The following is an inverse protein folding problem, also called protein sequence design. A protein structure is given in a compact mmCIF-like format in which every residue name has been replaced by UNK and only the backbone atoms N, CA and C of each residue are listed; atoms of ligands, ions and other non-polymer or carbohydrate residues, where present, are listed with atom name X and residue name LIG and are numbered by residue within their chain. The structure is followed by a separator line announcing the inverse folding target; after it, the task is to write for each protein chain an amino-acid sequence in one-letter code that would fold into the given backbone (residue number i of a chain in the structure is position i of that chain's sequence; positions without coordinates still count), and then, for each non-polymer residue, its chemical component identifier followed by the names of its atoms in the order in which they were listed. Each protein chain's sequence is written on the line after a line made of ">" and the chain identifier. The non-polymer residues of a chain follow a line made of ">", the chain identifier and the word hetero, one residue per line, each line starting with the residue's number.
data_IF_109112225024
#
_entry.id   IF_109112225024
#
_cell.length_a   1.000
_cell.length_b   1.000
_cell.length_c   1.000
_cell.angle_alpha   90.00
_cell.angle_beta   90.00
_cell.angle_gamma   90.00
#
_symmetry.space_group_name_H-M   'P 1'
#
loop_
_entity.id
_entity.type
_entity.pdbx_description
1 polymer ?
#
# COMPACT_ATOMS: atom_id res chain seq x y z
N UNK A 1 1.05 23.23 -27.43
CA UNK A 1 0.42 21.76 -27.51
C UNK A 1 -0.86 21.92 -28.48
N UNK A 2 -1.25 20.54 -29.23
CA UNK A 2 -2.19 20.48 -29.54
C UNK A 2 -3.10 19.66 -28.96
N UNK A 3 -4.65 20.30 -29.21
CA UNK A 3 -5.25 19.38 -28.20
C UNK A 3 -5.76 18.24 -28.58
N UNK A 4 -5.49 17.15 -29.74
CA UNK A 4 -5.34 16.43 -29.53
C UNK A 4 -4.43 15.02 -29.14
N UNK A 5 -2.98 16.13 -28.80
CA UNK A 5 -2.10 14.59 -28.30
C UNK A 5 -2.56 14.65 -27.25
N UNK A 6 -2.96 15.80 -26.19
CA UNK A 6 -3.42 15.10 -24.48
C UNK A 6 -4.84 14.76 -24.96
N UNK A 7 -5.70 14.91 -25.92
CA UNK A 7 -6.59 13.84 -25.84
C UNK A 7 -6.47 12.22 -25.88
N UNK A 8 -5.25 12.18 -26.52
CA UNK A 8 -4.86 10.51 -26.70
C UNK A 8 -3.93 10.43 -25.41
N UNK A 9 -3.70 11.07 -25.37
CA UNK A 9 -2.66 10.39 -23.60
C UNK A 9 -3.94 10.20 -22.92
N UNK A 10 -4.96 10.80 -22.58
CA UNK A 10 -5.55 10.87 -21.52
C UNK A 10 -6.46 9.43 -22.32
N UNK A 11 -6.64 9.30 -23.28
CA UNK A 11 -7.50 7.92 -23.65
C UNK A 11 -6.66 6.81 -23.44
N UNK A 12 -5.24 6.76 -23.48
CA UNK A 12 -4.53 5.94 -23.29
C UNK A 12 -4.39 5.56 -21.94
N UNK A 13 -4.27 6.57 -20.74
CA UNK A 13 -4.45 6.01 -19.56
C UNK A 13 -5.54 5.46 -18.88
N UNK A 14 -6.61 6.22 -19.17
CA UNK A 14 -7.98 5.57 -19.41
C UNK A 14 -8.43 4.23 -19.62
N UNK A 15 -7.55 3.62 -20.81
CA UNK A 15 -7.53 2.19 -20.96
C UNK A 15 -6.76 1.53 -20.29
N UNK A 16 -5.94 2.30 -19.77
CA UNK A 16 -4.85 1.08 -19.13
C UNK A 16 -5.21 0.91 -17.77
N UNK A 17 -5.83 1.98 -17.41
CA UNK A 17 -6.62 2.19 -15.39
C UNK A 17 -7.60 0.67 -16.28
N UNK A 18 -8.43 1.00 -17.07
CA UNK A 18 -9.25 -0.23 -17.13
C UNK A 18 -9.28 -1.37 -17.76
N UNK A 19 -8.00 -1.42 -17.91
CA UNK A 19 -6.90 -3.00 -17.87
C UNK A 19 -6.81 -3.35 -16.17
N UNK A 20 -6.27 -2.61 -15.67
CA UNK A 20 -6.15 -2.76 -14.16
C UNK A 20 -6.93 -3.44 -13.46
N UNK A 21 -8.33 -2.33 -13.86
CA UNK A 21 -9.82 -2.91 -13.24
C UNK A 21 -9.93 -4.34 -13.89
N UNK A 22 -10.24 -4.60 -14.86
CA UNK A 22 -10.45 -5.78 -15.39
C UNK A 22 -9.83 -6.86 -15.14
N UNK A 23 -8.25 -6.71 -15.66
CA UNK A 23 -7.77 -8.25 -15.71
C UNK A 23 -6.61 -8.56 -15.01
N UNK A 24 -5.59 -7.45 -14.71
CA UNK A 24 -4.31 -7.55 -14.51
C UNK A 24 -4.37 -7.87 -12.81
N UNK A 25 -4.00 -7.08 -12.12
CA UNK A 25 -4.18 -7.09 -10.45
C UNK A 25 -5.48 -8.09 -9.72
N UNK A 26 -6.46 -8.14 -10.52
CA UNK A 26 -8.11 -8.84 -10.14
C UNK A 26 -7.50 -9.88 -9.43
N UNK A 27 -6.83 -11.40 -10.35
CA UNK A 27 -6.91 -12.32 -9.76
C UNK A 27 -5.76 -12.66 -8.53
N UNK A 28 -5.20 -11.15 -8.32
CA UNK A 28 -4.66 -11.34 -6.84
C UNK A 28 -5.15 -10.83 -5.66
N UNK A 29 -6.57 -10.47 -5.84
CA UNK A 29 -7.53 -10.28 -4.85
C UNK A 29 -7.05 -8.68 -4.74
N UNK A 30 -5.75 -7.77 -5.94
CA UNK A 30 -5.15 -6.68 -5.43
C UNK A 30 -6.31 -5.48 -6.10
N UNK A 31 -7.05 -4.48 -5.95
CA UNK A 31 -7.38 -3.79 -6.74
C UNK A 31 -6.67 -2.30 -6.92
N UNK A 32 -6.54 -2.10 -7.94
CA UNK A 32 -5.44 -0.60 -8.31
C UNK A 32 -6.22 0.50 -8.80
N UNK A 33 -6.31 1.49 -7.75
CA UNK A 33 -7.34 2.50 -8.74
C UNK A 33 -6.35 3.81 -8.65
N UNK A 34 -6.39 4.35 -10.07
CA UNK A 34 -5.96 5.71 -10.31
C UNK A 34 -6.57 6.96 -9.98
N UNK A 35 -6.14 7.13 -8.54
CA UNK A 35 -6.37 8.76 -7.67
C UNK A 35 -5.86 9.61 -8.27
N UNK A 36 -4.68 9.85 -9.21
CA UNK A 36 -4.32 10.79 -9.69
C UNK A 36 -3.76 10.84 -11.22
N UNK A 37 -3.82 11.94 -12.13
CA UNK A 37 -2.66 11.85 -13.05
C UNK A 37 -2.68 13.47 -13.38
N UNK A 38 -1.04 13.16 -13.77
CA UNK A 38 -0.31 14.47 -14.32
C UNK A 38 0.65 14.75 -15.32
N UNK A 39 0.24 15.39 -16.06
CA UNK A 39 0.64 14.88 -17.32
C UNK A 39 1.97 16.54 -17.86
N UNK A 40 2.82 16.28 -18.26
CA UNK A 40 3.85 17.86 -18.39
C UNK A 40 3.65 18.16 -19.40
N UNK A 41 2.90 18.97 -19.68
CA UNK A 41 2.76 19.49 -21.45
C UNK A 41 3.71 20.64 -21.28
N UNK A 42 4.05 21.42 -20.42
CA UNK A 42 4.87 22.50 -20.73
C UNK A 42 6.59 22.21 -20.56
N UNK A 43 6.60 21.34 -19.80
CA UNK A 43 8.14 20.80 -19.74
C UNK A 43 8.62 19.41 -18.84
N UNK A 44 9.06 18.84 -18.38
CA UNK A 44 9.45 18.03 -17.71
C UNK A 44 9.82 18.29 -16.39
N UNK A 45 8.95 17.80 -15.51
CA UNK A 45 9.66 17.97 -14.06
C UNK A 45 11.13 17.61 -13.37
N UNK A 46 11.70 16.34 -13.96
CA UNK A 46 12.91 15.66 -14.30
C UNK A 46 13.46 15.93 -15.56
N UNK A 47 14.88 15.82 -15.63
CA UNK A 47 15.43 14.82 -16.68
C UNK A 47 15.65 13.67 -17.26
N UNK A 48 14.73 13.51 -18.02
CA UNK A 48 14.12 12.23 -18.65
C UNK A 48 15.33 11.72 -19.77
N UNK A 49 15.86 10.70 -19.22
CA UNK A 49 17.18 10.30 -19.99
C UNK A 49 17.09 8.78 -20.39
N UNK A 50 17.87 8.31 -21.64
CA UNK A 50 17.84 6.94 -22.01
C UNK A 50 17.88 5.56 -21.28
N UNK A 51 18.83 6.35 -20.24
CA UNK A 51 19.40 5.40 -19.06
C UNK A 51 17.99 5.41 -17.96
N UNK A 52 17.54 4.23 -17.65
CA UNK A 52 15.80 4.10 -17.08
C UNK A 52 16.67 4.07 -15.72
N UNK A 53 17.73 3.73 -14.61
CA UNK A 53 18.35 4.06 -13.79
C UNK A 53 18.23 5.88 -13.25
N UNK A 54 19.03 6.00 -14.00
CA UNK A 54 18.67 7.85 -13.58
C UNK A 54 17.56 8.15 -13.96
N UNK A 55 16.40 8.14 -15.15
CA UNK A 55 15.52 8.40 -15.30
C UNK A 55 14.72 8.06 -13.51
N UNK A 56 14.24 6.78 -13.34
CA UNK A 56 14.09 6.69 -11.95
C UNK A 56 14.44 7.20 -10.66
N UNK A 57 15.66 6.94 -10.45
CA UNK A 57 16.11 7.98 -9.85
C UNK A 57 15.82 9.11 -9.24
N UNK A 58 15.78 9.53 -10.45
CA UNK A 58 15.22 11.04 -10.61
C UNK A 58 13.87 11.47 -10.25
N UNK A 59 13.22 10.09 -10.92
CA UNK A 59 11.76 10.32 -10.58
C UNK A 59 11.38 10.06 -8.95
N UNK A 60 12.09 8.94 -8.60
CA UNK A 60 11.43 9.09 -6.72
C UNK A 60 11.98 10.29 -6.46
N UNK A 61 13.24 10.88 -6.24
CA UNK A 61 13.33 12.05 -5.75
C UNK A 61 12.39 13.22 -6.11
N UNK A 62 11.88 13.25 -7.01
CA UNK A 62 10.75 14.28 -7.41
C UNK A 62 8.99 14.05 -6.78
N UNK A 63 9.22 12.26 -7.20
CA UNK A 63 7.76 11.87 -5.85
C UNK A 63 8.18 12.32 -4.25
N UNK A 64 9.14 12.24 -4.04
CA UNK A 64 9.57 12.39 -2.30
C UNK A 64 9.44 13.77 -2.37
N UNK A 65 10.16 14.85 -2.76
CA UNK A 65 9.92 15.98 -2.54
C UNK A 65 8.97 17.25 -3.41
N UNK A 66 8.24 16.77 -3.89
CA UNK A 66 7.07 17.69 -4.49
C UNK A 66 6.05 16.42 -4.43
N UNK A 67 5.47 15.22 -5.24
CA UNK A 67 4.28 14.99 -4.99
C UNK A 67 3.55 14.30 -4.07
N UNK A 68 4.52 13.38 -2.90
CA UNK A 68 3.68 13.39 -1.82
C UNK A 68 3.61 14.41 -0.76
N UNK A 69 3.82 15.74 -1.28
CA UNK A 69 3.08 16.57 -0.54
C UNK A 69 2.44 17.27 -0.77
N UNK A 70 1.41 17.04 -1.95
CA UNK A 70 0.43 17.45 -2.82
C UNK A 70 -0.52 16.46 -3.07
N UNK A 71 -0.53 14.99 -2.76
CA UNK A 71 -1.40 14.16 -3.20
C UNK A 71 -1.18 12.79 -2.39
N UNK A 72 -1.87 12.52 -1.43
CA UNK A 72 -1.76 11.01 -1.00
C UNK A 72 -2.48 9.79 -2.02
N UNK A 73 -0.82 9.19 -2.14
CA UNK A 73 -1.21 7.73 -2.89
C UNK A 73 0.32 6.86 -2.94
N UNK A 74 -0.47 5.78 -3.12
CA UNK A 74 0.64 4.09 -2.81
C UNK A 74 2.07 4.38 -3.54
N UNK A 75 1.36 4.31 -4.66
CA UNK A 75 2.49 4.15 -5.76
C UNK A 75 2.06 4.87 -7.25
N UNK A 76 3.63 5.02 -7.29
CA UNK A 76 3.40 6.34 -8.23
C UNK A 76 4.09 5.62 -10.15
N UNK A 77 4.01 5.63 -11.44
CA UNK A 77 4.34 5.25 -12.38
C UNK A 77 4.24 5.99 -13.46
N UNK A 78 5.83 6.46 -13.87
CA UNK A 78 6.14 7.45 -14.86
C UNK A 78 6.35 6.47 -15.86
N UNK A 79 5.33 6.98 -17.51
CA UNK A 79 5.31 6.54 -18.44
C UNK A 79 6.30 7.53 -19.05
N UNK A 80 7.10 7.53 -20.48
CA UNK A 80 7.93 8.05 -21.48
C UNK A 80 7.72 7.60 -22.83
N UNK A 81 7.78 8.76 -23.69
CA UNK A 81 8.30 8.04 -25.11
C UNK A 81 9.44 8.06 -25.76
N UNK A 82 10.23 8.23 -24.19
CA UNK A 82 11.67 7.77 -24.80
C UNK A 82 11.89 6.42 -24.92
N UNK A 83 12.91 6.44 -25.64
CA UNK A 83 13.13 4.69 -25.31
C UNK A 83 14.53 4.56 -24.80
N UNK A 84 14.33 3.45 -23.55
CA UNK A 84 15.92 3.20 -22.95
C UNK A 84 16.51 2.58 -23.68
N UNK A 85 18.04 2.46 -23.08
CA UNK A 85 18.83 1.59 -23.55
C UNK A 85 18.74 0.03 -23.70
N UNK A 86 18.76 -0.17 -24.60
CA UNK A 86 18.81 -1.91 -24.93
C UNK A 86 17.32 -2.36 -25.10
N UNK A 87 16.96 -3.52 -24.32
CA UNK A 87 15.81 -4.05 -24.20
C UNK A 87 14.75 -4.00 -23.04
N UNK A 88 15.38 -2.47 -22.42
CA UNK A 88 15.08 -2.07 -21.15
C UNK A 88 13.14 -1.52 -21.83
N UNK A 89 11.86 -2.00 -21.11
CA UNK A 89 11.04 -1.27 -21.52
C UNK A 89 10.70 -0.44 -20.08
N UNK A 90 10.97 -1.02 -18.82
CA UNK A 90 10.49 -0.31 -17.86
C UNK A 90 11.69 -1.10 -16.47
N UNK A 91 11.46 0.00 -15.54
CA UNK A 91 12.64 -0.46 -14.23
C UNK A 91 11.58 -0.24 -12.67
N UNK A 92 11.41 -0.63 -11.75
CA UNK A 92 11.33 -0.42 -10.88
C UNK A 92 12.20 -0.79 -9.29
N UNK A 93 11.95 -0.16 -8.31
CA UNK A 93 12.59 -0.37 -6.88
C UNK A 93 12.15 -1.78 -6.76
N UNK A 94 12.42 -3.29 -6.03
CA UNK A 94 12.07 -4.38 -5.40
C UNK A 94 11.76 -3.85 -3.59
N UNK A 95 10.53 -4.31 -3.49
CA UNK A 95 9.87 -4.18 -2.12
C UNK A 95 10.19 -2.73 -1.47
N UNK A 96 9.67 -1.94 -2.63
CA UNK A 96 9.34 -0.32 -2.93
C UNK A 96 7.79 -0.17 -2.81
N UNK A 97 7.08 -0.61 -2.22
CA UNK A 97 5.60 -0.47 -2.25
C UNK A 97 4.80 0.16 -0.63
N UNK A 98 4.45 1.10 -0.64
CA UNK A 98 4.09 2.05 0.33
C UNK A 98 4.94 3.01 1.24
N UNK A 99 6.73 2.84 0.93
CA UNK A 99 7.66 3.27 0.60
C UNK A 99 7.70 4.73 0.26
N UNK A 100 8.77 5.63 0.53
CA UNK A 100 8.94 7.12 -0.15
C UNK A 100 9.51 6.34 -1.48
N UNK A 101 10.12 5.38 -1.91
CA UNK A 101 10.64 4.89 -3.27
C UNK A 101 9.55 3.80 -3.66
N UNK A 102 8.36 4.04 -3.38
CA UNK A 102 7.05 3.25 -4.05
C UNK A 102 7.02 3.87 -5.55
N UNK A 103 7.88 3.40 -6.38
CA UNK A 103 7.94 4.24 -7.59
C UNK A 103 7.87 3.11 -8.82
N UNK A 104 7.91 3.05 -10.62
CA UNK A 104 8.75 2.68 -11.35
C UNK A 104 8.43 3.57 -12.44
N UNK A 105 9.31 3.18 -13.90
CA UNK A 105 9.26 4.46 -15.03
C UNK A 105 9.02 3.43 -15.64
N UNK A 106 7.91 3.46 -17.39
CA UNK A 106 7.92 2.18 -18.21
C UNK A 106 8.06 3.09 -19.45
N UNK A 107 8.41 2.44 -20.33
CA UNK A 107 8.27 2.99 -21.82
C UNK A 107 7.23 3.28 -22.61
N UNK A 108 6.58 3.50 -22.92
CA UNK A 108 5.28 3.53 -24.13
C UNK A 108 5.99 2.62 -25.47
N UNK A 109 6.21 1.57 -25.17
CA UNK A 109 6.72 0.95 -26.19
C UNK A 109 5.63 0.65 -27.68
N UNK A 110 4.65 0.77 -27.11
CA UNK A 110 3.73 0.33 -28.17
C UNK A 110 2.63 0.82 -28.32
N UNK A 111 1.56 0.88 -29.10
CA UNK A 111 0.47 1.34 -29.94
C UNK A 111 -0.91 0.79 -28.84
N UNK A 112 -0.85 -0.64 -28.43
CA UNK A 112 -1.55 -1.16 -28.07
C UNK A 112 -1.26 -1.01 -26.30
N UNK A 113 -2.42 -0.08 -25.90
CA UNK A 113 -2.62 0.09 -24.04
C UNK A 113 -2.29 -1.04 -23.19
N UNK A 114 -2.90 -2.25 -24.07
CA UNK A 114 -2.06 -3.45 -23.12
C UNK A 114 -0.61 -3.43 -22.91
N UNK A 115 0.25 -3.59 -23.88
CA UNK A 115 1.68 -3.46 -23.92
C UNK A 115 1.98 -2.95 -22.47
N UNK A 116 1.50 -1.38 -22.83
CA UNK A 116 1.96 -0.27 -21.12
C UNK A 116 1.64 -0.85 -20.17
N UNK A 117 0.62 -1.10 -20.02
CA UNK A 117 -0.54 -1.51 -18.72
C UNK A 117 0.32 -2.70 -18.09
N UNK A 118 0.77 -4.06 -19.49
CA UNK A 118 1.20 -5.13 -18.71
C UNK A 118 3.04 -4.49 -18.19
N UNK A 119 3.82 -3.80 -18.69
CA UNK A 119 4.76 -3.30 -18.23
C UNK A 119 4.54 -2.82 -17.03
N UNK A 120 3.98 -1.78 -16.47
CA UNK A 120 3.30 -1.40 -15.53
C UNK A 120 2.84 -1.79 -14.62
N UNK A 121 2.15 -3.26 -14.66
CA UNK A 121 2.15 -4.02 -14.08
C UNK A 121 3.03 -5.35 -13.54
N UNK A 122 4.12 -4.92 -14.49
CA UNK A 122 5.60 -5.90 -14.17
C UNK A 122 6.15 -5.18 -12.95
N UNK A 123 6.38 -3.61 -13.00
CA UNK A 123 7.30 -2.95 -12.66
C UNK A 123 6.76 -2.68 -11.07
N UNK A 124 4.99 -2.95 -11.10
CA UNK A 124 4.30 -2.26 -9.51
C UNK A 124 4.62 -4.18 -9.28
N UNK A 125 4.15 -5.08 -9.74
CA UNK A 125 4.86 -6.12 -9.06
C UNK A 125 6.51 -6.17 -8.76
N UNK A 126 7.59 -5.78 -8.98
CA UNK A 126 8.58 -5.56 -8.25
C UNK A 126 8.43 -4.36 -7.10
N UNK A 127 7.66 -3.62 -7.07
CA UNK A 127 7.15 -2.90 -5.61
C UNK A 127 6.54 -3.80 -5.17
N UNK A 128 5.87 -5.02 -4.93
CA UNK A 128 5.58 -5.53 -3.92
C UNK A 128 6.73 -7.28 -4.10
N UNK A 129 7.26 -6.97 -4.23
CA UNK A 129 8.68 -7.58 -4.04
C UNK A 129 8.98 -8.93 -4.94
N UNK A 130 7.82 -8.98 -6.25
CA UNK A 130 8.13 -10.35 -7.15
C UNK A 130 9.50 -10.23 -7.51
N UNK A 131 10.15 -10.93 -8.01
CA UNK A 131 11.35 -11.24 -9.07
C UNK A 131 10.76 -11.59 -10.44
N UNK A 132 11.51 -11.61 -11.72
CA UNK A 132 11.43 -12.12 -12.65
C UNK A 132 11.04 -14.04 -12.42
N UNK A 133 10.52 -13.92 -13.34
CA UNK A 133 10.29 -15.66 -13.60
C UNK A 133 11.04 -16.34 -13.81
N UNK A 134 11.45 -17.63 -13.51
CA UNK A 134 12.27 -18.31 -13.55
C UNK A 134 11.52 -19.65 -14.47
N UNK A 135 12.52 -20.86 -15.13
CA UNK A 135 12.17 -21.53 -16.23
C UNK A 135 10.68 -22.64 -15.24
N UNK A 136 10.54 -22.91 -14.10
CA UNK A 136 9.92 -23.56 -13.02
C UNK A 136 8.30 -22.55 -13.23
N UNK A 137 8.35 -21.27 -12.99
CA UNK A 137 7.41 -20.39 -13.08
C UNK A 137 6.31 -20.81 -14.07
N UNK A 138 4.86 -21.10 -13.86
CA UNK A 138 3.71 -21.00 -14.49
C UNK A 138 2.85 -19.84 -14.46
N UNK A 139 2.12 -19.87 -15.76
CA UNK A 139 0.71 -19.25 -15.41
C UNK A 139 -0.30 -19.65 -16.50
N UNK A 140 -1.51 -19.63 -15.91
CA UNK A 140 -2.40 -19.97 -16.95
C UNK A 140 -2.45 -21.74 -17.09
N UNK A 141 -3.92 -22.28 -17.82
CA UNK A 141 -3.92 -23.29 -17.92
C UNK A 141 -3.08 -24.26 -18.78
N UNK A 142 -2.02 -24.11 -19.95
CA UNK A 142 -1.60 -24.58 -21.36
C UNK A 142 -0.03 -24.64 -20.48
N UNK A 143 0.69 -25.98 -20.00
CA UNK A 143 1.82 -26.45 -20.09
C UNK A 143 2.92 -26.04 -21.55
N UNK A 144 2.45 -24.35 -22.15
CA UNK A 144 3.20 -24.53 -23.67
C UNK A 144 3.35 -22.80 -23.18
N UNK A 145 5.18 -22.75 -22.85
CA UNK A 145 6.01 -21.69 -22.97
C UNK A 145 4.72 -20.56 -22.83
N UNK A 146 4.51 -20.33 -21.58
CA UNK A 146 3.24 -19.25 -20.50
C UNK A 146 3.95 -18.39 -20.59
N UNK A 147 3.78 -17.21 -21.42
CA UNK A 147 4.00 -15.77 -20.85
C UNK A 147 3.92 -15.09 -19.81
N UNK A 148 4.09 -14.98 -18.39
CA UNK A 148 3.77 -14.22 -17.40
C UNK A 148 4.01 -12.59 -17.44
N UNK A 149 3.14 -12.21 -16.47
CA UNK A 149 3.29 -10.84 -16.39
C UNK A 149 5.15 -10.55 -15.53
N UNK A 150 5.16 -11.44 -14.81
CA UNK A 150 6.84 -10.95 -14.73
C UNK A 150 7.66 -11.74 -15.32
N UNK A 151 7.93 -12.70 -16.87
CA UNK A 151 8.42 -12.61 -18.04
C UNK A 151 9.80 -11.47 -17.88
N UNK A 152 10.92 -11.99 -17.90
CA UNK A 152 12.44 -10.94 -17.61
C UNK A 152 12.10 -10.01 -19.22
N UNK A 153 11.74 -10.65 -20.37
CA UNK A 153 11.91 -10.03 -21.41
C UNK A 153 10.23 -9.79 -22.33
N UNK A 154 10.06 -8.82 -22.61
CA UNK A 154 8.98 -8.11 -23.19
C UNK A 154 9.00 -9.25 -24.95
N UNK A 155 7.78 -10.24 -24.90
CA UNK A 155 8.03 -10.63 -26.07
C UNK A 155 6.44 -10.10 -27.38
N UNK A 156 6.32 -10.48 -28.04
CA UNK A 156 5.27 -10.12 -28.99
C UNK A 156 3.87 -10.13 -29.15
N UNK A 157 3.71 -10.88 -27.87
CA UNK A 157 2.14 -10.79 -26.62
C UNK A 157 2.56 -10.28 -25.47
N UNK A 158 1.69 -9.74 -25.00
CA UNK A 158 1.50 -8.65 -23.93
C UNK A 158 0.55 -9.74 -22.81
N UNK A 159 1.36 -10.20 -21.41
CA UNK A 159 0.85 -11.52 -20.82
C UNK A 159 -0.13 -10.35 -19.60
N UNK A 160 -0.85 -10.98 -19.32
CA UNK A 160 -2.36 -10.70 -18.06
C UNK A 160 -1.98 -11.40 -16.94
N UNK A 161 -0.94 -12.47 -16.89
CA UNK A 161 -1.51 -13.40 -15.74
C UNK A 161 -0.16 -13.11 -15.03
N UNK A 162 -0.18 -13.60 -13.90
CA UNK A 162 0.81 -13.53 -12.57
C UNK A 162 1.03 -15.21 -12.63
N UNK A 163 2.63 -15.55 -12.60
CA UNK A 163 3.02 -16.94 -12.44
C UNK A 163 2.48 -17.60 -10.69
N UNK A 164 2.40 -18.45 -10.45
CA UNK A 164 2.52 -19.15 -9.47
C UNK A 164 3.44 -18.70 -8.44
N UNK A 165 4.90 -18.43 -8.66
CA UNK A 165 6.18 -18.22 -8.30
C UNK A 165 5.81 -16.64 -8.17
N UNK A 166 5.35 -15.61 -8.37
CA UNK A 166 4.88 -14.59 -8.00
C UNK A 166 3.48 -14.10 -7.17
N UNK A 167 2.64 -15.02 -7.10
CA UNK A 167 1.63 -15.34 -6.08
C UNK A 167 2.51 -15.58 -5.14
N UNK A 168 3.60 -16.51 -4.35
CA UNK A 168 4.36 -16.93 -3.54
C UNK A 168 5.05 -16.06 -3.14
N UNK A 169 5.80 -15.13 -3.84
CA UNK A 169 6.38 -14.11 -3.49
C UNK A 169 5.76 -12.90 -3.04
N UNK A 170 4.45 -12.77 -3.47
CA UNK A 170 3.73 -11.80 -2.76
C UNK A 170 2.94 -11.92 -1.87
N UNK A 171 2.51 -13.00 -1.54
CA UNK A 171 2.45 -13.95 0.03
C UNK A 171 3.24 -13.15 0.79
N UNK A 172 4.52 -13.83 0.66
CA UNK A 172 5.92 -13.91 1.42
C UNK A 172 6.14 -11.85 1.50
N UNK A 173 5.75 -11.29 0.41
CA UNK A 173 6.02 -9.61 0.65
C UNK A 173 4.97 -9.14 1.93
N UNK A 174 3.34 -9.57 1.60
CA UNK A 174 2.33 -8.92 2.19
C UNK A 174 2.49 -9.63 4.05
N UNK A 175 2.90 -10.34 4.33
CA UNK A 175 3.24 -11.33 5.44
C UNK A 175 4.40 -10.77 6.31
N UNK A 176 5.37 -9.93 5.81
CA UNK A 176 6.76 -9.72 6.21
C UNK A 176 6.54 -8.28 6.05
N UNK A 177 6.25 -7.86 5.16
CA UNK A 177 6.23 -6.24 5.58
C UNK A 177 4.97 -5.82 5.84
N UNK A 178 3.84 -6.61 5.85
CA UNK A 178 2.38 -5.67 6.36
C UNK A 178 2.36 -4.04 5.85
N UNK A 179 2.21 -4.15 4.34
CA UNK A 179 2.07 -3.05 3.70
C UNK A 179 0.68 -2.28 4.23
N UNK A 180 0.86 -1.56 5.33
CA UNK A 180 -0.54 -0.66 5.81
C UNK A 180 -0.79 0.86 5.03
N UNK A 181 -0.33 1.05 3.95
CA UNK A 181 -1.03 2.02 3.16
C UNK A 181 -1.75 1.49 1.95
N UNK A 182 -2.29 0.14 1.68
CA UNK A 182 -2.88 -0.74 0.99
C UNK A 182 -4.12 -1.28 1.10
N UNK A 183 -4.18 -1.10 2.94
CA UNK A 183 -5.55 -0.92 3.48
C UNK A 183 -6.26 0.10 3.72
N UNK A 184 -6.18 0.91 3.21
CA UNK A 184 -7.13 2.30 2.72
C UNK A 184 -8.10 2.00 1.81
N UNK A 185 -9.30 2.29 1.51
CA UNK A 185 -9.76 2.99 0.99
C UNK A 185 -10.22 3.92 0.58
N UNK A 186 -9.25 4.29 -0.98
CA UNK A 186 -9.24 5.69 -1.21
C UNK A 186 -10.92 6.25 -1.54
N UNK A 187 -10.55 7.39 -1.22
CA UNK A 187 -12.03 8.52 -1.43
C UNK A 187 -12.30 8.57 -2.72
N UNK A 188 -13.96 8.03 -2.95
CA UNK A 188 -14.47 8.46 -4.21
C UNK A 188 -14.16 9.41 -4.70
N UNK A 189 -14.35 10.28 -4.43
CA UNK A 189 -14.38 12.22 -5.30
C UNK A 189 -13.02 12.14 -6.06
N UNK A 190 -12.05 10.97 -6.12
CA UNK A 190 -10.30 11.40 -6.81
C UNK A 190 -10.31 10.72 -8.08
N UNK A 191 -11.85 9.97 -8.75
CA UNK A 191 -12.14 9.31 -9.67
C UNK A 191 -11.17 10.12 -11.00
N UNK A 192 -10.08 9.68 -11.72
CA UNK A 192 -10.38 10.24 -13.10
C UNK A 192 -10.53 9.84 -13.91
N UNK A 193 -11.37 8.46 -13.62
CA UNK A 193 -11.68 7.72 -15.14
C UNK A 193 -13.47 7.41 -14.99
N UNK A 194 -14.01 8.52 -13.64
CA UNK A 194 -15.43 8.10 -13.75
C UNK A 194 -16.03 6.98 -13.08
N UNK A 195 -17.30 7.05 -12.39
CA UNK A 195 -17.57 5.97 -11.62
C UNK A 195 -18.08 4.64 -12.85
N UNK A 196 -17.23 3.42 -12.26
CA UNK A 196 -17.11 2.14 -12.80
C UNK A 196 -18.58 0.74 -11.97
N UNK A 197 -19.47 0.70 -12.39
CA UNK A 197 -20.07 -0.24 -11.78
C UNK A 197 -19.05 -1.69 -11.97
N UNK A 198 -18.84 -2.43 -10.98
CA UNK A 198 -18.44 -3.93 -10.68
C UNK A 198 -16.60 -3.91 -10.36
N UNK A 199 -16.41 -2.57 -10.46
CA UNK A 199 -14.92 -2.72 -10.09
C UNK A 199 -14.18 -2.49 -8.62
N UNK A 200 -15.45 -2.92 -7.33
CA UNK A 200 -15.50 -3.50 -6.30
C UNK A 200 -15.09 -1.63 -5.43
N UNK A 201 -15.06 -0.76 -5.93
CA UNK A 201 -15.01 0.53 -4.87
C UNK A 201 -16.55 0.82 -5.08
N UNK A 202 -16.80 2.03 -3.80
CA UNK A 202 -17.63 2.69 -4.27
C UNK A 202 -17.92 3.47 -4.45
N UNK A 203 -17.93 3.94 -6.03
CA UNK A 203 -18.14 5.27 -6.78
C UNK A 203 -18.75 5.97 -6.68
N UNK A 204 -18.76 7.27 -6.94
CA UNK A 204 -19.90 8.47 -6.58
C UNK A 204 -21.10 7.96 -7.51
N UNK A 205 -22.32 8.13 -6.70
CA UNK A 205 -23.52 7.65 -7.19
C UNK A 205 -24.16 5.86 -7.60
N UNK A 206 -23.34 5.24 -6.73
CA UNK A 206 -23.58 3.88 -6.48
C UNK A 206 -23.55 3.84 -5.09
N UNK A 207 -24.33 2.99 -4.57
CA UNK A 207 -25.04 2.59 -3.35
C UNK A 207 -24.00 0.95 -2.82
N UNK A 208 -23.53 0.60 -3.58
CA UNK A 208 -22.69 -0.78 -3.61
C UNK A 208 -21.94 -0.98 -4.79
N UNK A 209 -20.89 -1.75 -4.28
CA UNK A 209 -20.34 -2.73 -5.55
C UNK A 209 -19.43 -3.75 -4.91
N UNK A 210 -19.84 -5.11 -5.28
CA UNK A 210 -19.39 -5.70 -4.95
C UNK A 210 -18.34 -6.70 -6.21
N UNK A 211 -18.00 -6.55 -6.93
CA UNK A 211 -17.37 -6.49 -8.43
C UNK A 211 -18.34 -6.95 -9.26
N UNK A 212 -17.71 -7.83 -10.41
CA UNK A 212 -18.54 -8.38 -11.51
C UNK A 212 -19.10 -9.72 -11.26
N UNK A 213 -19.83 -9.37 -11.84
CA UNK A 213 -21.67 -10.65 -11.49
C UNK A 213 -20.54 -12.24 -10.97
N UNK A 214 -19.52 -12.24 -11.87
CA UNK A 214 -19.04 -13.85 -11.70
C UNK A 214 -18.42 -13.61 -10.09
N UNK A 215 -18.16 -12.11 -9.47
CA UNK A 215 -17.04 -12.32 -8.02
C UNK A 215 -18.49 -12.19 -6.94
N UNK A 216 -19.62 -11.37 -7.64
CA UNK A 216 -20.29 -10.67 -6.51
C UNK A 216 -21.42 -12.10 -5.57
N UNK A 217 -20.44 -12.15 -4.55
CA UNK A 217 -21.30 -13.65 -3.75
C UNK A 217 -22.13 -12.44 -2.57
N UNK A 218 -21.64 -11.21 -2.51
CA UNK A 218 -23.12 -10.31 -1.42
C UNK A 218 -24.61 -10.37 -2.40
N UNK A 219 -25.92 -10.87 -1.34
CA UNK A 219 -26.78 -10.45 -1.71
C UNK A 219 -27.78 -9.63 -1.45
N UNK A 220 -26.94 -8.65 -1.01
CA UNK A 220 -27.49 -7.33 -0.47
C UNK A 220 -26.94 -5.94 -1.78
N UNK A 221 -26.27 -6.58 -2.58
CA UNK A 221 -26.02 -5.34 -3.61
C UNK A 221 -26.22 -6.34 -4.92
N UNK A 222 -26.93 -5.71 -5.73
CA UNK A 222 -27.36 -5.90 -7.51
C UNK A 222 -25.66 -5.42 -8.13
N UNK A 223 -24.92 -6.76 -8.99
CA UNK A 223 -23.59 -6.19 -9.49
C UNK A 223 -24.11 -5.50 -10.53
N UNK A 224 -25.49 -5.61 -11.17
CA UNK A 224 -25.29 -5.15 -12.91
C UNK A 224 -25.29 -3.92 -12.85
N UNK A 225 -26.16 -3.06 -11.24
CA UNK A 225 -26.88 -2.09 -11.31
C UNK A 225 -26.02 -1.32 -10.30
N UNK A 226 -24.91 -1.81 -9.46
CA UNK A 226 -23.96 -1.14 -8.00
C UNK A 226 -25.07 -0.54 -7.21
N UNK A 227 -26.62 -1.14 -7.20
CA UNK A 227 -27.37 -0.33 -5.90
C UNK A 227 -27.94 -1.52 -5.15
N UNK A 228 -28.36 -1.34 -3.76
CA UNK A 228 -28.79 -2.02 -2.95
C UNK A 228 -29.78 -3.13 -3.40
N UNK A 229 -30.20 -4.05 -3.60
CA UNK A 229 -31.35 -4.75 -3.33
C UNK A 229 -32.15 -4.58 -2.47
N UNK A 230 -33.68 -5.00 -3.23
CA UNK A 230 -34.82 -4.67 -2.54
C UNK A 230 -35.35 -4.85 -1.17
N UNK A 231 -35.31 -4.14 -0.50
CA UNK A 231 -35.22 -4.03 1.40
C UNK A 231 -33.98 -4.28 1.66
N UNK A 232 -32.41 -4.55 1.32
CA UNK A 232 -31.30 -4.43 1.95
C UNK A 232 -31.20 -2.86 2.17
N UNK A 233 -30.59 -2.49 3.27
CA UNK A 233 -30.20 -1.30 3.83
C UNK A 233 -28.67 -0.91 4.12
N UNK A 234 -28.05 -2.23 4.19
CA UNK A 234 -26.51 -1.98 3.81
C UNK A 234 -26.04 -3.40 3.10
N UNK A 235 -24.92 -3.28 2.53
CA UNK A 235 -23.87 -4.34 2.12
C UNK A 235 -22.49 -4.74 3.01
N UNK A 236 -22.03 -3.66 3.29
CA UNK A 236 -20.44 -3.94 3.96
C UNK A 236 -20.47 -3.43 5.31
N UNK A 237 -19.44 -3.40 6.02
CA UNK A 237 -18.79 -3.07 7.25
C UNK A 237 -19.34 -3.74 8.55
N UNK A 238 -18.63 -4.03 9.20
CA UNK A 238 -18.99 -4.46 10.81
C UNK A 238 -20.46 -4.59 11.67
N UNK A 239 -21.05 -3.45 11.00
CA UNK A 239 -22.32 -2.90 11.45
C UNK A 239 -23.38 -3.53 10.86
N UNK A 240 -23.49 -4.16 9.42
CA UNK A 240 -24.18 -4.68 8.23
C UNK A 240 -24.21 -6.24 8.62
N UNK A 241 -25.31 -6.76 8.82
CA UNK A 241 -25.75 -8.23 9.31
C UNK A 241 -27.17 -8.50 8.48
N UNK A 242 -27.32 -9.45 7.33
CA UNK A 242 -28.55 -10.09 6.81
C UNK A 242 -29.21 -8.76 5.67
N UNK A 243 -28.08 -8.24 5.31
CA UNK A 243 -28.49 -6.33 4.96
C UNK A 243 -29.16 -5.35 5.69
N UNK A 244 -29.18 -5.87 6.82
CA UNK A 244 -29.68 -4.69 7.67
C UNK A 244 -28.71 -4.38 8.44
N UNK A 245 -29.21 -2.88 8.65
CA UNK A 245 -27.64 -2.29 10.42
C UNK A 245 -27.94 -2.28 11.39
N UNK A 246 -27.15 -3.19 12.28
CA UNK A 246 -26.85 -3.88 13.50
C UNK A 246 -27.93 -2.57 14.42
N UNK A 247 -28.25 -3.41 15.28
CA UNK A 247 -29.10 -2.47 16.51
C UNK A 247 -28.43 -1.31 17.22
N UNK A 248 -29.01 -0.11 17.62
CA UNK A 248 -27.72 0.25 18.54
C UNK A 248 -27.22 -0.62 19.45
N UNK A 249 -25.96 -0.19 19.97
CA UNK A 249 -25.07 -0.77 20.82
C UNK A 249 -24.79 -2.76 20.93
N UNK A 250 -24.95 -3.04 19.48
CA UNK A 250 -24.23 -4.28 18.64
C UNK A 250 -22.85 -3.90 18.80
N UNK A 251 -21.58 -4.72 19.56
CA UNK A 251 -20.45 -4.73 19.62
C UNK A 251 -20.09 -5.15 18.23
N UNK A 252 -19.23 -4.11 17.37
CA UNK A 252 -18.48 -3.65 16.23
C UNK A 252 -17.42 -4.57 15.96
N UNK A 253 -16.57 -4.37 17.02
CA UNK A 253 -15.17 -4.48 17.10
C UNK A 253 -14.31 -4.81 18.84
N UNK A 254 -14.15 -6.16 19.02
CA UNK A 254 -13.45 -5.78 20.11
C UNK A 254 -12.44 -5.39 20.55
N UNK A 255 -11.72 -5.37 21.86
CA UNK A 255 -10.75 -4.71 21.98
C UNK A 255 -9.42 -5.41 21.71
N UNK A 256 -8.88 -5.23 21.38
CA UNK A 256 -7.36 -5.87 20.83
C UNK A 256 -6.66 -6.23 21.79
N UNK A 257 -6.47 -5.38 22.82
CA UNK A 257 -5.30 -5.47 24.29
C UNK A 257 -6.01 -4.67 25.33
N UNK A 258 -5.48 -4.45 26.20
CA UNK A 258 -5.84 -3.64 27.83
C UNK A 258 -5.72 -2.44 27.92
N UNK A 259 -5.17 -1.73 26.50
CA UNK A 259 -5.25 -0.20 25.99
C UNK A 259 -6.83 0.35 25.17
N UNK A 260 -7.12 -0.69 24.52
CA UNK A 260 -7.96 -0.70 23.78
C UNK A 260 -9.78 -0.69 24.25
N UNK A 261 -10.31 -0.22 23.97
CA UNK A 261 -12.22 -0.18 23.98
C UNK A 261 -12.68 -0.98 23.01
N UNK A 262 -13.89 -0.90 23.62
CA UNK A 262 -14.38 -1.83 22.32
C UNK A 262 -15.40 -0.57 21.53
N UNK A 263 -15.89 -0.99 20.45
CA UNK A 263 -16.67 -0.12 19.53
C UNK A 263 -17.97 -0.85 19.36
N UNK A 264 -19.45 -0.14 19.32
CA UNK A 264 -20.47 -0.90 18.88
C UNK A 264 -21.29 0.13 18.20
N UNK A 265 -22.33 -0.30 17.31
CA UNK A 265 -22.86 -0.02 16.24
C UNK A 265 -23.75 1.01 17.00
N UNK A 266 -23.86 1.99 15.63
CA UNK A 266 -24.69 3.65 15.98
C UNK A 266 -26.26 3.14 15.92
N UNK A 267 -26.41 2.04 15.49
CA UNK A 267 -27.95 1.50 14.70
C UNK A 267 -28.59 2.59 13.45
N UNK A 268 -27.28 3.54 12.91
CA UNK A 268 -27.93 4.22 11.56
C UNK A 268 -26.52 3.94 10.71
N UNK A 269 -25.51 3.65 11.18
CA UNK A 269 -24.50 2.96 9.64
C UNK A 269 -24.36 1.51 9.76
N UNK A 270 -23.84 1.51 8.62
CA UNK A 270 -22.80 -0.08 8.33
C UNK A 270 -21.43 0.26 8.99
N UNK A 271 -20.93 0.93 8.90
CA UNK A 271 -19.59 0.99 9.59
C UNK A 271 -19.61 0.79 11.03
N UNK A 272 -18.60 0.31 11.56
CA UNK A 272 -17.88 0.12 13.14
C UNK A 272 -17.72 1.89 13.07
N UNK A 273 -18.07 2.78 14.06
CA UNK A 273 -17.38 3.77 14.66
C UNK A 273 -15.35 3.95 13.93
N UNK A 274 -14.74 4.53 14.02
CA UNK A 274 -13.73 4.94 14.27
C UNK A 274 -13.01 4.11 15.56
N UNK A 275 -11.73 3.52 15.61
CA UNK A 275 -11.24 3.26 16.93
C UNK A 275 -10.78 3.75 17.15
N UNK A 276 -11.35 3.99 18.59
CA UNK A 276 -10.42 4.75 19.92
C UNK A 276 -9.86 3.90 21.03
N UNK A 277 -9.01 4.79 21.56
CA UNK A 277 -8.30 3.87 22.52
C UNK A 277 -8.50 5.04 24.12
N UNK A 278 -8.14 3.72 24.85
CA UNK A 278 -8.11 4.29 26.77
C UNK A 278 -6.69 5.59 26.44
N UNK A 279 -7.14 6.52 27.62
CA UNK A 279 -6.28 7.49 27.52
C UNK A 279 -4.79 7.36 27.49
N UNK A 280 -3.79 8.24 26.85
CA UNK A 280 -2.73 8.03 26.91
C UNK A 280 -2.15 8.25 28.89
N UNK A 281 -1.33 7.19 28.77
CA UNK A 281 -0.52 7.09 30.52
C UNK A 281 -1.39 6.22 31.57
N UNK A 282 -2.26 5.58 30.83
CA UNK A 282 -2.89 4.78 31.88
C UNK A 282 -1.78 3.62 32.10
N UNK A 283 -1.96 2.82 33.47
CA UNK A 283 -0.79 2.05 33.56
C UNK A 283 -1.69 0.77 32.77
N UNK A 284 -0.47 -0.28 32.07
CA UNK A 284 -0.59 -1.33 31.49
C UNK A 284 0.31 -2.28 31.36
N UNK A 285 0.19 -3.40 31.22
CA UNK A 285 1.37 -4.56 31.23
C UNK A 285 1.30 -4.87 33.01
N UNK A 286 0.55 -5.29 33.62
CA UNK A 286 0.72 -5.08 35.09
C UNK A 286 1.40 -3.77 36.04
N UNK A 287 1.53 -2.61 35.37
CA UNK A 287 2.18 -1.37 35.63
C UNK A 287 3.61 -1.71 34.99
N UNK A 288 4.00 -2.12 34.00
CA UNK A 288 5.37 -2.23 33.39
C UNK A 288 5.41 -1.33 31.85
N UNK A 289 4.20 -0.68 31.71
CA UNK A 289 4.12 -0.08 30.82
C UNK A 289 2.82 1.15 30.89
N UNK A 290 2.86 2.25 30.11
CA UNK A 290 1.54 2.76 29.57
C UNK A 290 1.00 2.65 28.72
N UNK A 291 -0.37 3.19 28.22
CA UNK A 291 -1.06 3.05 27.25
C UNK A 291 -0.89 4.08 26.33
N UNK A 292 -0.76 3.55 25.33
CA UNK A 292 0.12 5.19 24.21
C UNK A 292 -0.57 4.39 23.18
N UNK A 293 -1.67 5.48 22.39
CA UNK A 293 -2.58 5.36 21.08
C UNK A 293 -2.76 3.93 20.81
N UNK A 294 -3.56 3.26 21.86
CA UNK A 294 -4.00 1.82 21.39
C UNK A 294 -2.79 0.45 22.22
N UNK A 295 -1.78 0.78 22.13
CA UNK A 295 -1.26 0.02 22.24
C UNK A 295 -0.14 0.53 23.73
N UNK A 296 0.30 -0.83 24.34
CA UNK A 296 0.86 -1.05 25.47
C UNK A 296 2.58 -1.24 25.16
N UNK A 297 3.51 -0.07 25.16
CA UNK A 297 4.50 -0.27 24.83
C UNK A 297 5.37 -0.66 26.32
N UNK A 298 5.73 -1.74 26.37
CA UNK A 298 6.98 -2.25 27.18
C UNK A 298 8.70 -1.91 27.17
N UNK A 299 9.38 -1.89 27.72
CA UNK A 299 10.85 -1.93 27.45
C UNK A 299 11.52 -3.55 26.99
N UNK A 300 10.34 -4.18 27.53
CA UNK A 300 10.98 -5.79 27.15
C UNK A 300 9.98 -6.17 25.60
N UNK A 301 9.42 -5.66 25.35
CA UNK A 301 9.09 -5.37 23.91
C UNK A 301 9.42 -5.13 22.88
N UNK A 302 10.12 -4.42 23.15
CA UNK A 302 11.01 -3.51 22.28
C UNK A 302 11.69 -4.22 22.14
N UNK A 303 12.75 -4.42 23.31
CA UNK A 303 13.90 -4.94 23.21
C UNK A 303 13.52 -6.98 22.26
N UNK A 304 12.66 -7.14 22.35
CA UNK A 304 12.25 -8.48 21.73
C UNK A 304 12.12 -8.46 20.57
N UNK A 305 11.55 -6.98 20.03
CA UNK A 305 11.02 -6.43 18.38
C UNK A 305 12.67 -6.55 17.86
N UNK A 306 13.61 -5.71 18.21
CA UNK A 306 15.03 -5.46 18.07
C UNK A 306 16.47 -6.35 18.14
N UNK A 307 15.63 -7.53 18.64
CA UNK A 307 17.17 -8.64 18.84
C UNK A 307 16.47 -10.15 19.49
N UNK A 308 14.95 -10.31 19.03
CA UNK A 308 14.34 -11.75 19.41
C UNK A 308 14.05 -11.92 20.60
N UNK A 309 13.26 -13.17 20.61
CA UNK A 309 12.17 -13.45 21.72
C UNK A 309 12.96 -13.93 22.95
N UNK A 310 15.06 -14.21 22.66
CA UNK A 310 14.94 -14.35 24.21
C UNK A 310 15.95 -12.93 24.79
N UNK A 311 15.68 -11.95 24.04
CA UNK A 311 15.93 -10.36 24.15
C UNK A 311 15.55 -9.81 25.68
N UNK A 312 16.54 -9.25 26.38
CA UNK A 312 15.95 -8.83 28.17
C UNK A 312 16.35 -6.87 27.55
N UNK A 313 15.69 -6.67 28.83
CA UNK A 313 15.85 -4.74 29.43
C UNK A 313 17.11 -5.07 29.76
N UNK A 314 18.22 -3.88 30.01
CA UNK A 314 19.43 -3.62 30.54
C UNK A 314 19.30 -3.47 31.89
N UNK A 315 20.46 -3.76 32.83
CA UNK A 315 20.41 -3.00 33.85
C UNK A 315 20.12 -1.27 33.88
N UNK A 316 19.60 -0.97 34.70
CA UNK A 316 19.64 0.68 34.89
C UNK A 316 20.73 1.37 34.36
N UNK A 317 21.52 0.62 35.07
CA UNK A 317 23.11 1.18 35.07
C UNK A 317 23.81 2.01 33.65
N UNK A 318 23.09 0.57 32.25
CA UNK A 318 23.30 1.19 31.23
C UNK A 318 22.47 2.37 30.97
N UNK A 319 21.41 2.57 31.11
CA UNK A 319 20.69 4.22 30.70
C UNK A 319 21.48 5.14 31.17
N UNK A 320 22.35 5.44 32.40
CA UNK A 320 23.53 6.03 32.28
C UNK A 320 24.14 6.61 31.15
N UNK A 321 24.86 5.99 30.16
CA UNK A 321 25.12 6.57 29.29
C UNK A 321 24.62 7.74 28.36
N UNK A 322 22.83 7.32 28.10
CA UNK A 322 22.25 8.34 27.76
C UNK A 322 22.54 9.64 28.17
N UNK A 323 22.63 9.92 29.50
CA UNK A 323 23.42 11.57 29.68
C UNK A 323 24.85 11.77 29.22
N UNK A 324 25.65 11.41 28.14
CA UNK A 324 26.46 11.96 27.61
C UNK A 324 26.05 12.19 26.57
N UNK A 325 25.27 12.42 25.45
CA UNK A 325 24.44 13.23 24.67
C UNK A 325 25.39 12.81 23.09
N UNK A 326 25.64 11.63 22.84
CA UNK A 326 26.58 11.19 22.29
C UNK A 326 25.78 10.78 20.77
N UNK A 327 26.50 10.11 19.49
CA UNK A 327 25.52 9.53 18.56
C UNK A 327 24.89 8.38 19.10
N UNK A 328 24.74 7.89 20.22
CA UNK A 328 24.03 6.68 20.12
C UNK A 328 23.45 6.30 21.84
N UNK A 329 23.61 7.59 22.17
CA UNK A 329 23.35 7.58 23.80
C UNK A 329 23.07 8.91 24.24
N UNK A 330 21.75 9.77 23.42
CA UNK A 330 20.71 10.76 23.99
C UNK A 330 19.37 10.59 23.36
N UNK A 331 19.07 11.38 24.39
CA UNK A 331 17.35 11.88 23.86
C UNK A 331 16.70 13.11 23.09
N UNK A 332 17.31 12.53 21.97
CA UNK A 332 17.07 13.27 20.67
C UNK A 332 18.49 14.04 20.05
N UNK A 333 17.73 14.46 18.70
CA UNK A 333 18.97 15.01 17.70
C UNK A 333 18.34 16.97 17.94
N UNK A 334 19.84 17.42 17.86
CA UNK A 334 19.25 19.08 17.45
C UNK A 334 19.97 19.46 16.30
N UNK A 335 20.08 20.90 15.95
CA UNK A 335 20.22 21.43 15.11
C UNK A 335 22.04 21.03 15.21
N UNK A 336 22.50 21.30 16.46
CA UNK A 336 24.02 21.51 16.97
C UNK A 336 24.31 19.95 17.27
N UNK A 337 23.61 18.96 17.22
CA UNK A 337 24.17 17.84 17.90
C UNK A 337 23.66 16.47 18.64
N UNK A 338 23.86 16.25 19.77
CA UNK A 338 23.19 15.08 20.47
C UNK A 338 23.21 15.77 21.50
N UNK A 339 21.63 15.59 22.51
CA UNK A 339 21.02 16.06 23.38
C UNK A 339 21.27 15.17 24.59
N UNK A 340 22.03 15.78 25.45
CA UNK A 340 22.31 14.28 26.48
C UNK A 340 20.46 15.00 27.31
N UNK A 341 20.86 13.32 28.20
CA UNK A 341 19.52 12.94 29.46
C UNK A 341 19.31 13.37 30.33
N UNK A 342 18.54 13.76 31.12
CA UNK A 342 18.81 13.99 32.69
C UNK A 342 19.13 13.03 33.21
N UNK A 343 18.87 13.02 34.20
CA UNK A 343 18.92 11.31 34.59
C UNK A 343 17.75 10.73 35.21
N UNK A 344 16.95 11.92 35.25
CA UNK A 344 15.23 11.08 35.70
C UNK A 344 14.77 10.85 34.17
N UNK A 345 15.24 10.99 32.79
CA UNK A 345 14.77 10.65 31.73
C UNK A 345 15.48 9.34 30.84
N UNK A 346 16.90 9.54 31.43
CA UNK A 346 17.71 8.58 30.91
C UNK A 346 17.62 7.30 30.38
N UNK A 347 16.53 6.37 31.11
CA UNK A 347 15.78 5.09 31.14
C UNK A 347 14.55 5.15 29.72
N UNK A 348 14.03 6.28 28.72
CA UNK A 348 13.08 6.44 28.63
C UNK A 348 13.77 6.59 26.67
N UNK A 349 15.18 6.45 26.87
CA UNK A 349 15.44 6.76 25.35
C UNK A 349 17.15 6.02 25.70
N UNK A 350 17.23 5.74 23.81
CA UNK A 350 18.52 4.69 23.61
C UNK A 350 18.45 3.50 24.42
N UNK A 351 18.07 2.19 23.84
CA UNK A 351 17.33 1.13 24.67
C UNK A 351 19.18 0.18 24.79
N UNK A 352 19.40 -0.24 25.40
CA UNK A 352 20.68 -0.97 26.03
C UNK A 352 19.75 -2.40 26.27
N UNK A 353 20.69 -3.21 25.75
CA UNK A 353 20.31 -5.09 25.90
C UNK A 353 21.48 -5.79 26.52
N UNK A 354 21.12 -6.28 27.73
CA UNK A 354 21.85 -7.36 28.46
C UNK A 354 22.11 -8.63 27.17
N UNK A 355 23.17 -8.78 26.69
CA UNK A 355 23.45 -10.23 25.86
C UNK A 355 23.20 -11.07 26.71
N UNK A 356 22.03 -12.12 27.08
CA UNK A 356 22.87 -13.54 28.30
C UNK A 356 23.95 -14.28 26.73
N UNK A 357 24.98 -14.03 27.31
CA UNK A 357 25.99 -15.09 26.67
C UNK A 357 25.39 -16.46 27.56
#
# INVERSE_FOLDING_TARGET
>A
VDNTELINVLRKCKRVNTLFFAQLYRPLNIRVMLVGLEVWMKRDQIVVSVSSDDTLSRFIEWRKSNLLKRVKHDNAQFVTGIDFLNDTVGLANKFAMCAESSAGVNQDHNQNSLGLASTIAHEMGHNMGMSHDENHCTCGSSNFNSICIMTERVGTLFPELFSDCSLEQLSVFLDNANPSCLLDTPSSSRLYSGSICGNAFLDPGEECDCGTVEECENPCCDPMTCRLTEGSQCVHGDCCENCQIKDAESLCRAPENECDIPEYCTGLSEHCPENDFKMNGIPCSSGQGYCYNGQCPTHLQHCQRLWGTGAKVAAEACFFLNTFGKNDSHCGKTKGGYRACTKEYAIFFNFLIQNSS
#
